data_IF_679159374718
#
_entry.id   IF_679159374718
#
_cell.length_a   1.000
_cell.length_b   1.000
_cell.length_c   1.000
_cell.angle_alpha   90.00
_cell.angle_beta   90.00
_cell.angle_gamma   90.00
#
_symmetry.space_group_name_H-M   'P 1'
#
loop_
_entity.id
_entity.type
_entity.pdbx_description
1 polymer ?
#
# COMPACT_ATOMS: atom_id res chain seq x y z
N UNK A 1 17.36 2.11 3.96
CA UNK A 1 17.10 0.55 4.30
C UNK A 1 17.24 -0.13 3.52
N UNK A 2 17.53 -1.66 3.41
CA UNK A 2 17.75 -2.08 2.07
C UNK A 2 16.47 -3.17 2.12
N UNK A 3 16.03 -3.26 0.26
CA UNK A 3 14.83 -3.70 0.08
C UNK A 3 15.01 -5.35 0.63
N UNK A 4 14.03 -5.96 1.03
CA UNK A 4 14.34 -7.57 1.31
C UNK A 4 13.83 -8.23 -0.13
N UNK A 5 14.47 -9.72 0.05
CA UNK A 5 14.94 -9.83 -1.50
C UNK A 5 13.44 -10.58 -1.80
N UNK A 6 12.38 -11.07 -1.29
CA UNK A 6 11.15 -11.29 -1.41
C UNK A 6 10.28 -10.49 -2.03
N UNK A 7 10.74 -8.97 -1.44
CA UNK A 7 9.86 -7.57 -1.90
C UNK A 7 10.52 -7.14 -3.20
N UNK A 8 11.83 -7.16 -3.55
CA UNK A 8 12.12 -6.65 -4.64
C UNK A 8 11.52 -7.23 -5.55
N UNK A 9 11.30 -9.19 -5.40
CA UNK A 9 10.60 -9.74 -6.46
C UNK A 9 9.36 -9.20 -6.86
N UNK A 10 8.64 -8.78 -5.84
CA UNK A 10 6.79 -8.01 -5.89
C UNK A 10 6.67 -6.83 -6.52
N UNK A 11 8.24 -5.80 -6.11
CA UNK A 11 8.10 -4.42 -6.79
C UNK A 11 8.65 -4.69 -8.40
N UNK A 12 9.11 -5.83 -8.43
CA UNK A 12 9.71 -6.37 -10.41
C UNK A 12 8.37 -6.77 -10.56
N UNK A 13 7.55 -7.63 -10.09
CA UNK A 13 6.14 -8.12 -11.10
C UNK A 13 5.11 -7.04 -10.57
N UNK A 14 5.50 -5.89 -10.51
CA UNK A 14 3.86 -4.83 -10.05
C UNK A 14 3.28 -4.73 -11.13
N UNK A 15 3.82 -4.24 -13.20
CA UNK A 15 2.97 -4.63 -14.02
C UNK A 15 2.62 -5.83 -14.03
N UNK A 16 2.85 -6.85 -13.91
CA UNK A 16 1.96 -8.09 -14.00
C UNK A 16 0.92 -8.01 -13.03
N UNK A 17 1.21 -8.03 -11.40
CA UNK A 17 0.22 -8.16 -10.46
C UNK A 17 -1.13 -7.25 -10.95
N UNK A 18 -0.99 -6.01 -11.03
CA UNK A 18 -1.34 -5.29 -11.57
C UNK A 18 -1.89 -5.42 -12.23
N UNK A 19 -1.91 -5.71 -13.58
CA UNK A 19 -2.56 -6.17 -14.67
C UNK A 19 -3.60 -7.26 -14.61
N UNK A 20 -3.11 -8.14 -13.94
CA UNK A 20 -3.74 -9.18 -13.45
C UNK A 20 -5.08 -8.83 -12.65
N UNK A 21 -4.86 -7.91 -11.23
CA UNK A 21 -5.55 -7.85 -10.57
C UNK A 21 -6.81 -6.70 -11.45
N UNK A 22 -6.27 -5.96 -12.30
CA UNK A 22 -7.21 -5.08 -12.95
C UNK A 22 -8.36 -5.37 -14.08
N UNK A 23 -7.51 -6.76 -14.79
CA UNK A 23 -8.12 -7.57 -15.18
C UNK A 23 -9.15 -8.12 -14.84
N UNK A 24 -9.57 -8.65 -13.66
CA UNK A 24 -10.36 -9.33 -12.71
C UNK A 24 -11.49 -8.33 -12.49
N UNK A 25 -10.77 -7.15 -12.08
CA UNK A 25 -11.33 -6.39 -11.24
C UNK A 25 -12.57 -5.59 -12.61
N UNK A 26 -12.21 -5.50 -13.20
CA UNK A 26 -12.81 -4.54 -14.32
C UNK A 26 -13.98 -5.82 -15.45
N UNK A 27 -13.52 -7.06 -15.36
CA UNK A 27 -14.45 -8.07 -16.03
C UNK A 27 -15.71 -8.59 -14.96
N UNK A 28 -15.35 -8.56 -13.59
CA UNK A 28 -16.07 -9.47 -12.39
C UNK A 28 -16.70 -8.43 -11.84
N UNK A 29 -15.84 -6.74 -11.35
CA UNK A 29 -16.55 -6.53 -10.41
C UNK A 29 -17.31 -5.36 -10.86
N UNK A 30 -17.88 -4.61 -9.91
CA UNK A 30 -19.01 -3.41 -10.11
C UNK A 30 -19.22 -2.43 -9.01
N UNK A 31 -20.56 -1.81 -9.15
CA UNK A 31 -20.34 -0.99 -8.32
C UNK A 31 -19.79 0.27 -7.23
N UNK A 32 -20.06 0.38 -6.43
CA UNK A 32 -19.46 1.68 -5.89
C UNK A 32 -17.93 1.14 -5.08
N UNK A 33 -17.54 -0.21 -4.92
CA UNK A 33 -16.13 -0.60 -5.00
C UNK A 33 -15.25 -0.48 -6.03
N UNK A 34 -16.09 -1.05 -7.46
CA UNK A 34 -15.25 -0.43 -8.76
C UNK A 34 -15.20 1.03 -8.59
N UNK A 35 -15.66 1.60 -8.92
CA UNK A 35 -15.70 3.36 -8.79
C UNK A 35 -15.00 4.03 -7.58
N UNK A 36 -14.93 3.11 -6.63
CA UNK A 36 -13.64 3.61 -5.70
C UNK A 36 -12.18 3.18 -6.13
N UNK A 37 -12.22 1.90 -6.70
CA UNK A 37 -10.92 2.00 -7.42
C UNK A 37 -10.59 2.66 -8.70
N UNK A 38 -11.81 2.90 -9.31
CA UNK A 38 -11.04 4.01 -10.80
C UNK A 38 -10.58 5.37 -10.04
N UNK A 39 -11.59 5.89 -8.62
CA UNK A 39 -11.07 7.19 -8.10
C UNK A 39 -9.78 7.09 -8.23
N UNK A 40 -9.59 5.63 -6.97
CA UNK A 40 -8.06 5.70 -6.75
C UNK A 40 -6.76 6.08 -7.07
N UNK A 41 -6.98 4.85 -9.03
CA UNK A 41 -6.29 5.09 -9.64
C UNK A 41 -6.41 6.44 -10.62
N UNK A 42 -7.47 6.99 -10.64
CA UNK A 42 -7.41 8.37 -12.06
C UNK A 42 -6.40 9.91 -11.07
N UNK A 43 -5.52 10.02 -12.35
CA UNK A 43 -4.56 11.18 -11.65
C UNK A 43 -3.29 10.53 -11.86
N UNK A 44 -2.48 11.59 -13.11
CA UNK A 44 -0.83 11.27 -13.36
C UNK A 44 -0.03 11.53 -11.96
N UNK A 45 0.87 9.98 -11.54
CA UNK A 45 1.68 10.78 -10.54
C UNK A 45 2.91 11.79 -10.71
N UNK A 46 2.90 12.94 -10.10
CA UNK A 46 3.79 13.60 -9.53
C UNK A 46 5.52 13.07 -9.22
N UNK A 47 6.42 13.87 -9.85
CA UNK A 47 7.67 13.22 -9.75
C UNK A 47 8.10 12.96 -8.53
N UNK A 48 8.63 11.87 -8.25
CA UNK A 48 9.28 11.40 -6.57
C UNK A 48 9.42 13.01 -5.85
N UNK A 49 10.56 14.37 -6.17
CA UNK A 49 11.39 14.95 -5.51
C UNK A 49 10.00 15.75 -5.36
N UNK A 50 9.11 16.33 -6.37
CA UNK A 50 7.81 16.78 -5.40
C UNK A 50 7.10 16.24 -4.66
N UNK A 51 6.69 15.35 -4.95
CA UNK A 51 6.10 14.30 -4.13
C UNK A 51 6.62 14.00 -2.47
N UNK A 52 7.77 14.06 -2.30
CA UNK A 52 8.66 14.34 -0.89
C UNK A 52 8.29 15.35 -0.35
N UNK A 53 7.95 16.49 -0.69
CA UNK A 53 7.60 18.04 -0.53
C UNK A 53 6.36 17.70 -0.41
N UNK A 54 5.38 16.98 -0.11
CA UNK A 54 4.38 17.67 0.20
C UNK A 54 3.39 16.02 0.94
N UNK A 55 4.40 15.10 0.96
CA UNK A 55 3.82 14.00 1.87
C UNK A 55 3.61 14.03 3.44
N UNK A 56 3.80 14.89 3.60
CA UNK A 56 3.43 14.92 5.33
C UNK A 56 2.19 15.46 5.52
N UNK A 57 1.67 15.22 7.02
CA UNK A 57 0.29 15.81 7.50
C UNK A 57 -0.12 14.35 8.09
N UNK A 58 -1.67 14.46 8.00
CA UNK A 58 -2.74 14.00 8.22
C UNK A 58 -3.31 13.53 7.12
N UNK A 59 -3.65 12.14 7.14
CA UNK A 59 -4.50 11.49 5.72
C UNK A 59 -5.97 10.72 6.12
N UNK A 60 -7.16 11.20 5.18
CA UNK A 60 -7.65 10.39 5.09
C UNK A 60 -7.34 8.98 4.66
N UNK A 61 -7.64 7.71 5.19
CA UNK A 61 -6.81 6.64 4.27
C UNK A 61 -7.93 5.52 3.65
N UNK A 62 -7.97 5.07 2.70
CA UNK A 62 -8.92 3.53 2.53
C UNK A 62 -8.05 3.05 1.38
N UNK A 63 -8.34 1.43 1.74
CA UNK A 63 -7.86 -0.11 1.54
C UNK A 63 -8.65 -0.26 0.42
N UNK A 64 -8.25 -0.61 -0.65
CA UNK A 64 -8.94 -1.28 -1.84
C UNK A 64 -7.80 -2.38 -2.10
N UNK A 65 -8.44 -3.76 -2.12
CA UNK A 65 -8.10 -4.95 -2.93
C UNK A 65 -8.52 -5.06 -3.76
N UNK A 66 -7.70 -5.67 -5.19
CA UNK A 66 -8.11 -5.34 -6.23
C UNK A 66 -7.38 -6.74 -6.75
N UNK A 67 -8.65 -7.78 -7.51
CA UNK A 67 -8.23 -9.10 -7.83
C UNK A 67 -7.87 -9.88 -6.79
N UNK A 68 -8.55 -11.37 -6.66
CA UNK A 68 -7.63 -12.16 -5.75
C UNK A 68 -9.17 -13.10 -5.09
N UNK A 69 -9.59 -12.94 -4.05
CA UNK A 69 -10.65 -13.81 -3.53
C UNK A 69 -11.75 -12.60 -4.03
N UNK A 70 -11.83 -11.54 -4.36
CA UNK A 70 -13.16 -10.69 -4.73
C UNK A 70 -12.48 -9.93 -5.97
N UNK A 71 -13.02 -9.72 -6.72
CA UNK A 71 -12.82 -8.91 -8.12
C UNK A 71 -12.18 -7.41 -7.26
N UNK A 72 -12.87 -6.68 -7.01
CA UNK A 72 -12.58 -5.82 -6.07
C UNK A 72 -13.27 -4.93 -4.69
N UNK A 73 -12.65 -4.88 -3.52
CA UNK A 73 -13.51 -4.14 -2.38
C UNK A 73 -12.99 -3.20 -1.88
N UNK A 74 -13.72 -2.01 -1.64
CA UNK A 74 -13.00 -0.61 -1.31
C UNK A 74 -13.48 -0.70 0.24
N UNK A 75 -12.36 -0.65 1.30
CA UNK A 75 -13.13 -0.53 2.82
C UNK A 75 -13.55 0.77 3.36
N UNK A 76 -13.96 0.90 4.11
CA UNK A 76 -14.54 2.48 5.29
C UNK A 76 -12.87 3.08 5.06
N UNK A 77 -13.46 4.34 5.40
CA UNK A 77 -11.96 5.20 5.43
C UNK A 77 -11.17 5.15 6.88
N UNK A 78 -9.80 5.41 6.85
CA UNK A 78 -9.16 4.94 8.06
C UNK A 78 -8.53 6.09 8.44
N UNK A 79 -7.77 6.54 9.69
CA UNK A 79 -6.91 7.52 9.81
C UNK A 79 -5.14 6.99 9.48
N UNK A 80 -4.84 7.68 9.01
CA UNK A 80 -3.39 7.70 8.40
C UNK A 80 -2.17 8.97 8.74
N UNK A 81 -1.24 8.51 9.00
CA UNK A 81 -0.19 9.82 9.29
C UNK A 81 1.03 9.83 7.98
N UNK A 82 1.67 10.81 7.72
CA UNK A 82 2.80 10.36 7.03
C UNK A 82 3.67 11.92 7.91
N UNK A 83 4.71 11.05 8.20
CA UNK A 83 5.73 12.12 8.93
C UNK A 83 7.34 12.98 7.55
N UNK A 84 7.83 14.02 8.33
CA UNK A 84 8.44 14.94 7.63
C UNK A 84 9.68 14.28 7.57
N UNK A 85 10.74 13.41 8.52
CA UNK A 85 10.83 12.03 7.55
C UNK A 85 11.15 11.16 7.16
N UNK A 86 9.62 11.02 6.46
CA UNK A 86 9.03 9.74 5.64
C UNK A 86 8.59 8.64 6.43
N UNK A 87 8.48 8.62 7.79
CA UNK A 87 7.33 7.74 8.27
C UNK A 87 5.84 7.58 7.75
N UNK A 88 5.61 6.83 8.41
CA UNK A 88 4.09 6.13 7.06
C UNK A 88 3.22 5.24 8.34
N UNK A 89 1.92 5.67 9.12
CA UNK A 89 1.13 4.55 9.93
C UNK A 89 -0.08 4.99 9.81
N UNK A 90 -0.53 3.73 9.85
CA UNK A 90 -2.00 3.51 9.43
C UNK A 90 -2.34 3.69 11.07
N UNK A 91 -3.04 4.50 11.13
CA UNK A 91 -3.74 4.75 12.72
C UNK A 91 -4.87 4.53 13.21
N UNK A 92 -5.91 3.90 12.89
CA UNK A 92 -7.18 3.31 13.13
C UNK A 92 -7.45 2.36 12.02
N UNK A 93 -8.63 1.38 12.53
CA UNK A 93 -8.55 0.12 11.85
C UNK A 93 -8.19 -1.17 12.77
N UNK A 94 -8.55 -2.54 12.46
CA UNK A 94 -7.92 -3.87 13.23
C UNK A 94 -6.90 -3.98 12.65
N UNK A 95 -6.50 -3.82 11.00
CA UNK A 95 -5.29 -4.11 10.92
C UNK A 95 -4.98 -2.79 10.12
N UNK A 96 -3.63 -2.38 11.06
CA UNK A 96 -2.22 -1.57 11.07
C UNK A 96 -1.61 -1.89 9.88
N UNK A 97 -0.74 -0.51 9.49
CA UNK A 97 0.71 -0.72 9.00
C UNK A 97 1.34 0.01 9.42
N UNK A 98 3.02 -0.14 9.78
CA UNK A 98 3.49 1.11 9.89
C UNK A 98 5.17 0.80 9.43
N UNK A 99 5.91 2.07 8.60
CA UNK A 99 7.05 1.88 8.16
C UNK A 99 7.16 3.00 7.39
N UNK A 100 8.33 3.08 6.79
CA UNK A 100 9.20 4.05 5.77
C UNK A 100 8.69 4.40 4.38
N UNK A 101 8.78 5.78 4.35
CA UNK A 101 8.90 5.82 2.81
C UNK A 101 9.81 6.44 2.27
N UNK A 102 10.74 5.80 1.37
CA UNK A 102 12.44 6.40 1.18
C UNK A 102 12.14 6.44 -0.90
N UNK A 103 13.24 7.12 -0.89
CA UNK A 103 13.56 6.63 -2.32
C UNK A 103 13.97 5.64 -3.21
N UNK A 104 13.98 5.42 -4.46
CA UNK A 104 14.43 4.10 -5.18
C UNK A 104 14.37 4.79 -6.50
N UNK A 105 15.31 5.05 -6.72
CA UNK A 105 15.66 6.00 -8.18
C UNK A 105 14.69 7.06 -8.32
N UNK A 106 14.09 7.01 -8.99
CA UNK A 106 12.88 7.76 -9.55
C UNK A 106 11.62 7.81 -9.30
N UNK A 107 11.09 6.66 -8.50
CA UNK A 107 9.75 6.70 -7.53
C UNK A 107 10.09 6.38 -5.99
N UNK A 108 9.40 6.43 -5.43
CA UNK A 108 9.60 6.33 -3.81
C UNK A 108 8.37 4.93 -3.26
N UNK A 109 9.07 4.17 -2.45
CA UNK A 109 8.72 2.74 -2.31
C UNK A 109 8.40 3.31 -0.18
N UNK A 110 7.41 2.38 0.18
CA UNK A 110 7.14 2.23 1.29
C UNK A 110 7.29 0.78 1.25
N UNK A 111 8.16 0.93 3.04
CA UNK A 111 8.39 -0.70 3.19
C UNK A 111 7.89 -0.53 4.71
N UNK A 112 6.94 -1.30 5.33
CA UNK A 112 6.60 -1.55 6.56
C UNK A 112 6.05 -3.24 6.98
N UNK A 113 6.09 -2.93 8.31
CA UNK A 113 5.39 -4.29 8.90
C UNK A 113 3.59 -3.84 8.93
N UNK A 114 2.72 -4.99 8.05
CA UNK A 114 1.42 -4.95 8.72
C UNK A 114 1.15 -6.03 10.28
N UNK A 115 0.50 -4.96 10.97
CA UNK A 115 0.24 -5.74 12.11
C UNK A 115 -1.21 -5.37 12.39
N UNK A 116 -1.95 -6.31 13.37
CA UNK A 116 -2.87 -6.32 13.90
C UNK A 116 -2.96 -4.98 15.35
N UNK A 117 -3.96 -4.07 15.23
CA UNK A 117 -4.35 -2.95 16.27
C UNK A 117 -4.07 -3.37 17.66
N UNK A 118 -3.60 -3.11 18.17
CA UNK A 118 -3.00 -3.25 19.81
C UNK A 118 -1.35 -3.55 20.45
N UNK A 119 -1.00 -4.55 19.08
CA UNK A 119 0.63 -4.79 18.81
C UNK A 119 1.51 -3.75 18.77
N UNK A 120 2.43 -4.09 19.47
CA UNK A 120 3.56 -3.52 18.68
C UNK A 120 4.31 -4.35 17.66
N UNK A 121 4.22 -3.39 16.20
CA UNK A 121 5.25 -4.20 15.19
C UNK A 121 6.69 -3.98 15.30
N UNK A 122 7.07 -5.14 15.07
CA UNK A 122 8.83 -5.18 14.87
C UNK A 122 9.05 -4.45 13.33
N UNK A 123 10.29 -3.47 13.40
CA UNK A 123 10.63 -2.76 12.77
C UNK A 123 10.70 -4.10 10.89
N UNK A 124 10.83 -3.22 9.78
CA UNK A 124 10.48 -4.33 8.90
C UNK A 124 12.14 -4.74 8.31
N UNK A 125 12.47 -4.42 8.88
CA UNK A 125 14.18 -4.91 9.11
C UNK A 125 14.71 -5.83 9.91
N UNK A 126 13.42 -5.93 11.22
CA UNK A 126 13.96 -7.15 12.16
C UNK A 126 12.83 -8.04 11.65
N UNK A 127 12.10 -7.67 10.89
CA UNK A 127 10.92 -9.16 10.24
C UNK A 127 11.77 -10.73 9.88
N UNK A 128 11.34 -11.40 10.23
CA UNK A 128 12.61 -13.05 9.62
C UNK A 128 12.80 -12.85 7.94
N UNK A 129 13.39 -13.32 7.56
CA UNK A 129 13.78 -13.62 5.90
C UNK A 129 12.50 -13.64 5.31
N UNK A 130 11.98 -14.81 5.68
CA UNK A 130 11.09 -15.06 4.87
C UNK A 130 9.68 -15.24 5.99
N UNK A 131 8.56 -14.81 5.28
CA UNK A 131 7.33 -14.78 6.21
C UNK A 131 6.47 -15.71 5.77
N UNK A 132 6.27 -16.33 6.89
CA UNK A 132 5.65 -17.53 7.22
C UNK A 132 4.18 -17.02 7.49
N UNK A 133 3.52 -16.99 6.69
CA UNK A 133 1.90 -16.36 6.78
C UNK A 133 1.08 -17.50 7.34
N UNK A 134 1.44 -18.75 7.52
CA UNK A 134 0.85 -19.93 8.32
C UNK A 134 1.27 -19.55 9.80
N UNK A 135 2.26 -19.26 9.55
CA UNK A 135 2.77 -18.97 11.72
C UNK A 135 2.44 -17.90 11.95
N UNK A 136 2.88 -16.70 11.27
CA UNK A 136 1.99 -15.20 11.67
C UNK A 136 1.53 -14.39 10.53
N UNK A 137 0.47 -14.63 10.50
CA UNK A 137 -0.22 -13.74 9.30
C UNK A 137 -0.35 -12.93 9.98
N UNK A 138 -0.04 -12.29 11.47
CA UNK A 138 -0.73 -11.13 11.60
C UNK A 138 0.26 -10.13 11.77
N UNK A 139 2.19 -10.56 11.53
CA UNK A 139 2.75 -9.62 11.55
C UNK A 139 3.89 -9.70 9.77
N UNK A 140 3.23 -9.28 9.35
CA UNK A 140 3.72 -9.17 7.35
C UNK A 140 4.53 -8.43 7.30
N UNK A 141 5.54 -8.52 5.84
CA UNK A 141 6.75 -7.12 5.26
C UNK A 141 5.50 -6.57 4.28
N UNK A 142 5.07 -5.52 4.33
CA UNK A 142 4.92 -4.69 3.45
C UNK A 142 5.52 -3.92 2.52
N UNK A 143 4.98 -4.12 1.04
CA UNK A 143 5.96 -3.11 0.31
C UNK A 143 5.52 -2.71 -0.74
N UNK A 144 5.01 -1.27 -1.19
CA UNK A 144 4.32 -0.66 -1.77
C UNK A 144 5.28 0.48 -2.69
N UNK A 145 4.77 1.34 -4.02
CA UNK A 145 4.89 2.30 -4.13
C UNK A 145 4.10 3.03 -4.16
N UNK A 146 4.43 4.50 -3.59
CA UNK A 146 4.21 5.55 -3.52
C UNK A 146 4.01 6.38 -4.35
N UNK A 147 2.83 6.76 -4.38
CA UNK A 147 2.49 7.86 -5.87
C UNK A 147 1.53 9.08 -4.79
N UNK A 148 1.99 10.64 -5.18
CA UNK A 148 1.59 11.67 -4.85
C UNK A 148 0.98 12.20 -6.06
N UNK A 149 -0.41 12.40 -6.04
CA UNK A 149 -1.08 13.13 -7.59
C UNK A 149 -0.99 14.88 -7.41
N UNK A 150 -1.41 14.92 -6.08
CA UNK A 150 -1.46 16.38 -5.65
C UNK A 150 -1.26 16.55 -4.34
N UNK A 151 -1.51 17.96 -3.96
CA UNK A 151 -1.18 18.01 -2.23
C UNK A 151 -2.31 17.44 -1.51
N UNK A 152 -4.08 17.06 -2.38
CA UNK A 152 -4.61 16.67 -1.31
C UNK A 152 -5.23 15.12 -1.98
N UNK A 153 -4.44 14.26 -2.77
CA UNK A 153 -4.54 12.90 -3.17
C UNK A 153 -3.10 11.94 -3.21
N UNK A 154 -3.65 11.01 -2.39
CA UNK A 154 -1.84 10.53 -3.28
C UNK A 154 -2.57 8.97 -3.34
N UNK A 155 -1.68 7.63 -3.23
CA UNK A 155 -1.90 6.25 -2.98
C UNK A 155 -0.73 5.50 -2.98
N UNK A 156 -0.36 4.07 -1.76
CA UNK A 156 0.30 3.16 -1.81
C UNK A 156 0.10 2.21 -2.21
N UNK A 157 0.59 1.37 -3.61
CA UNK A 157 0.02 0.63 -4.49
C UNK A 157 0.96 -0.48 -4.23
N UNK A 158 0.72 -1.78 -3.24
CA UNK A 158 1.54 -3.04 -2.94
C UNK A 158 1.01 -4.13 -4.14
N UNK A 159 1.93 -4.54 -4.79
CA UNK A 159 2.20 -5.49 -5.48
C UNK A 159 2.26 -6.51 -4.64
N UNK A 160 1.08 -8.05 -5.23
CA UNK A 160 1.73 -9.17 -4.59
C UNK A 160 1.24 -9.29 -3.16
N UNK A 161 -0.12 -8.27 -2.10
CA UNK A 161 0.35 -8.70 -1.45
C UNK A 161 -0.34 -9.59 -0.70
N UNK A 162 0.29 -10.25 1.11
CA UNK A 162 1.10 -11.81 1.00
C UNK A 162 -0.75 -12.28 1.31
N UNK A 163 -1.32 -11.36 1.71
CA UNK A 163 -3.22 -11.78 1.98
C UNK A 163 -3.83 -11.42 0.71
N UNK A 164 -5.28 -12.47 0.15
CA UNK A 164 -6.80 -12.41 0.21
C UNK A 164 -6.24 -11.71 -1.98
N UNK A 165 -5.30 -10.79 -1.59
CA UNK A 165 -5.42 -10.00 -3.35
C UNK A 165 -4.18 -9.69 -4.01
N UNK A 166 -4.21 -9.47 -5.44
CA UNK A 166 -3.34 -9.83 -6.33
C UNK A 166 -3.03 -8.23 -5.98
N UNK A 167 -3.57 -6.79 -5.87
CA UNK A 167 -2.88 -5.85 -5.57
C UNK A 167 -3.72 -4.99 -4.52
N UNK A 168 -3.20 -3.97 -4.01
CA UNK A 168 -3.91 -3.40 -3.14
C UNK A 168 -3.18 -2.25 -3.27
N UNK A 169 -4.49 -1.23 -3.14
CA UNK A 169 -4.42 0.07 -2.99
C UNK A 169 -4.34 0.61 -1.98
N UNK A 170 -3.90 1.74 -1.08
CA UNK A 170 -4.28 2.73 0.10
C UNK A 170 -4.36 3.98 -0.57
N UNK A 171 -5.54 4.45 -0.75
CA UNK A 171 -6.06 5.71 -1.42
C UNK A 171 -5.77 6.62 -0.37
N UNK A 172 -4.88 7.70 -0.13
CA UNK A 172 -4.68 8.89 0.68
C UNK A 172 -5.68 10.49 0.20
N UNK A 173 -6.50 10.88 0.82
CA UNK A 173 -6.86 11.99 0.64
C UNK A 173 -7.07 12.96 1.98
N UNK A 174 -7.10 13.99 1.92
CA UNK A 174 -7.22 15.43 2.78
C UNK A 174 -8.01 16.61 2.29
#
# INVERSE_FOLDING_TARGET
MPIRPADRERLAGYHAAAGDALLQALSEGGGADLDMMIEALSGKALPADQAVSILAGDWSCRMIKVGGLLPVTAYSPFSCRMTTDGGFEKLTGSQRTKGQIYRDGDRLVYLGTGFVAGDRPPAYAELPEQADIQADPQRLPEVGVVEMVSQTKGRILFPSPQLESRFNILLLTR
#
